data_IF_401355305803
#
_entry.id   IF_401355305803
#
_cell.length_a   1.000
_cell.length_b   1.000
_cell.length_c   1.000
_cell.angle_alpha   90.00
_cell.angle_beta   90.00
_cell.angle_gamma   90.00
#
_symmetry.space_group_name_H-M   'P 1'
#
loop_
_entity.id
_entity.type
_entity.pdbx_description
1 polymer ?
#
# COMPACT_ATOMS: atom_id res chain seq x y z
N UNK A 1 -35.34 -23.68 60.00
CA UNK A 1 -35.45 -23.05 58.72
C UNK A 1 -34.50 -22.39 57.91
N UNK A 2 -33.64 -22.66 56.96
CA UNK A 2 -32.41 -22.40 56.39
C UNK A 2 -32.91 -21.69 55.31
N UNK A 3 -32.95 -20.13 55.11
CA UNK A 3 -32.76 -19.33 54.12
C UNK A 3 -32.12 -19.32 52.71
N UNK A 4 -31.40 -20.23 52.18
CA UNK A 4 -30.81 -20.04 50.94
C UNK A 4 -31.04 -19.18 49.78
N UNK A 5 -30.54 -18.34 49.91
CA UNK A 5 -30.00 -17.04 48.84
C UNK A 5 -28.84 -17.53 48.00
N UNK A 6 -29.50 -18.08 46.62
CA UNK A 6 -28.65 -18.25 45.72
C UNK A 6 -28.10 -17.06 45.35
N UNK A 7 -27.14 -16.70 44.80
CA UNK A 7 -26.69 -15.58 44.81
C UNK A 7 -26.78 -15.42 43.25
N UNK A 8 -27.64 -15.08 42.68
CA UNK A 8 -27.64 -14.91 40.98
C UNK A 8 -26.64 -14.18 40.36
N UNK A 9 -25.14 -15.14 39.94
CA UNK A 9 -24.30 -14.69 39.37
C UNK A 9 -24.76 -13.87 37.86
N UNK A 10 -24.71 -12.67 37.92
CA UNK A 10 -24.77 -11.83 36.31
C UNK A 10 -23.59 -11.70 35.98
N UNK A 11 -23.58 -12.93 34.96
CA UNK A 11 -22.18 -12.95 34.00
C UNK A 11 -22.87 -11.58 32.78
N UNK A 12 -22.35 -10.70 33.45
CA UNK A 12 -22.11 -9.45 32.35
C UNK A 12 -21.33 -9.71 31.27
N UNK A 13 -21.86 -10.43 30.23
CA UNK A 13 -20.99 -10.81 29.06
C UNK A 13 -20.74 -9.36 28.29
N UNK A 14 -19.72 -9.04 29.06
CA UNK A 14 -18.99 -7.70 27.68
C UNK A 14 -18.82 -8.16 26.95
N UNK A 15 -19.75 -8.41 25.94
CA UNK A 15 -19.29 -8.19 24.33
C UNK A 15 -18.65 -7.58 24.37
N UNK A 16 -16.82 -7.14 24.15
CA UNK A 16 -16.40 -6.59 23.62
C UNK A 16 -16.35 -6.43 21.64
N UNK A 17 -17.19 -5.65 21.46
CA UNK A 17 -17.39 -5.76 20.22
C UNK A 17 -15.69 -5.38 19.60
N UNK A 18 -15.12 -6.05 18.53
CA UNK A 18 -14.11 -4.95 18.21
C UNK A 18 -14.72 -3.90 17.41
N UNK A 19 -13.78 -2.63 18.34
CA UNK A 19 -14.23 -1.32 17.23
C UNK A 19 -12.86 -1.40 16.19
N UNK A 20 -13.52 -2.23 14.96
CA UNK A 20 -12.97 -2.08 13.92
C UNK A 20 -12.70 -0.20 14.06
N UNK A 21 -11.09 0.27 14.36
CA UNK A 21 -10.79 1.24 13.99
C UNK A 21 -10.73 1.88 12.57
N UNK A 22 -11.71 2.18 12.36
CA UNK A 22 -11.58 3.04 11.03
C UNK A 22 -10.94 4.05 10.66
N UNK A 23 -9.81 4.26 11.38
CA UNK A 23 -9.04 5.14 11.18
C UNK A 23 -8.42 5.56 9.58
N UNK A 24 -8.82 6.60 9.49
CA UNK A 24 -8.87 6.39 7.88
C UNK A 24 -9.80 5.98 7.10
N UNK A 25 -11.07 5.99 7.16
CA UNK A 25 -12.22 5.43 6.58
C UNK A 25 -11.94 5.06 4.89
N UNK A 26 -10.54 5.69 4.28
CA UNK A 26 -10.68 5.54 2.92
C UNK A 26 -9.21 4.61 1.92
N UNK A 27 -8.66 4.39 3.41
CA UNK A 27 -7.62 3.63 3.11
C UNK A 27 -7.58 2.14 2.65
N UNK A 28 -7.45 1.78 1.01
CA UNK A 28 -7.44 0.74 0.43
C UNK A 28 -7.12 -0.24 1.39
N UNK A 29 -8.14 -1.47 0.88
CA UNK A 29 -7.72 -2.56 1.51
C UNK A 29 -6.22 -3.30 1.17
N UNK A 30 -5.82 -4.12 2.84
CA UNK A 30 -4.52 -5.03 2.37
C UNK A 30 -4.76 -5.97 1.63
N UNK A 31 -3.62 -6.33 0.66
CA UNK A 31 -4.12 -7.64 0.38
C UNK A 31 -2.94 -8.16 0.21
N UNK A 32 -2.58 -9.64 0.19
CA UNK A 32 -1.55 -9.82 0.58
C UNK A 32 -1.10 -11.26 -0.79
N UNK A 33 0.12 -11.39 -1.54
CA UNK A 33 0.93 -11.95 -2.21
C UNK A 33 1.86 -12.78 -2.01
N UNK A 34 2.18 -13.65 -1.84
CA UNK A 34 3.15 -14.84 -1.21
C UNK A 34 3.66 -14.47 0.03
N UNK A 35 2.88 -14.06 0.68
CA UNK A 35 3.60 -13.53 2.43
C UNK A 35 4.13 -12.21 2.23
N UNK A 36 3.47 -11.56 1.29
CA UNK A 36 3.54 -9.62 1.23
C UNK A 36 2.93 -8.76 1.42
N UNK A 37 2.53 -8.33 2.32
CA UNK A 37 0.92 -7.06 2.38
C UNK A 37 1.98 -5.95 1.64
N UNK A 38 0.22 -5.76 1.02
CA UNK A 38 0.46 -4.68 -0.02
C UNK A 38 -0.88 -4.32 -0.03
N UNK A 39 -1.00 -2.71 -0.32
CA UNK A 39 -2.39 -2.09 -0.76
C UNK A 39 -1.80 -1.11 -2.13
N UNK A 40 -2.85 -0.60 -3.17
CA UNK A 40 -2.23 0.08 -3.97
C UNK A 40 -3.98 1.47 -4.02
N UNK A 41 -3.89 2.30 -4.52
CA UNK A 41 -4.72 3.53 -4.73
C UNK A 41 -4.31 4.63 -4.59
N UNK A 42 -5.17 5.95 -4.24
CA UNK A 42 -4.82 7.54 -3.58
C UNK A 42 -5.60 7.76 -5.24
N UNK A 43 -6.77 7.35 -5.71
CA UNK A 43 -7.44 7.92 -6.64
C UNK A 43 -8.63 8.96 -5.35
N UNK A 44 -8.96 10.07 -5.99
CA UNK A 44 -9.72 11.10 -5.18
C UNK A 44 -8.68 11.62 -3.69
N UNK A 45 -9.59 12.60 -3.42
CA UNK A 45 -8.27 13.25 -1.78
C UNK A 45 -8.88 12.43 -0.62
N UNK A 46 -9.71 11.85 -0.50
CA UNK A 46 -9.53 10.98 0.83
C UNK A 46 -8.83 10.16 0.65
N UNK A 47 -8.27 9.49 -0.22
CA UNK A 47 -7.87 8.10 -0.08
C UNK A 47 -6.41 8.46 -0.59
N UNK A 48 -5.87 9.69 -1.24
CA UNK A 48 -4.57 9.85 -1.58
C UNK A 48 -4.38 10.15 -0.11
N UNK A 49 -4.83 11.32 0.72
CA UNK A 49 -4.73 11.80 1.76
C UNK A 49 -4.55 10.72 3.07
N UNK A 50 -5.01 9.61 3.06
CA UNK A 50 -5.23 8.64 3.88
C UNK A 50 -4.00 7.54 3.79
N UNK A 51 -3.92 7.40 2.47
CA UNK A 51 -2.39 7.01 1.71
C UNK A 51 -1.14 7.41 2.47
N UNK A 52 -1.12 8.72 2.19
CA UNK A 52 0.00 9.86 2.72
C UNK A 52 0.53 9.48 4.24
N UNK A 53 -0.89 9.46 4.92
CA UNK A 53 -0.86 9.50 6.26
C UNK A 53 0.04 8.11 7.07
N UNK A 54 -0.80 6.81 6.33
CA UNK A 54 -0.30 5.44 6.27
C UNK A 54 1.12 5.76 6.12
N UNK A 55 1.81 6.04 5.38
CA UNK A 55 2.87 5.61 4.69
C UNK A 55 3.93 5.96 5.12
N UNK A 56 4.51 6.66 6.44
CA UNK A 56 5.28 6.28 6.86
C UNK A 56 5.01 5.10 8.08
N UNK A 57 4.35 4.24 7.87
CA UNK A 57 4.10 3.25 9.08
C UNK A 57 4.60 2.12 7.72
N UNK A 58 4.53 1.86 6.50
CA UNK A 58 4.94 1.48 5.91
C UNK A 58 6.52 1.04 5.43
N UNK A 59 6.84 -0.08 4.96
CA UNK A 59 8.69 0.00 4.72
C UNK A 59 8.91 0.71 3.62
N UNK A 60 7.95 0.54 2.04
CA UNK A 60 8.08 0.98 1.13
C UNK A 60 6.65 1.87 0.29
N UNK A 61 7.53 2.53 0.04
CA UNK A 61 6.18 3.84 -0.66
C UNK A 61 6.50 3.89 -2.24
N UNK A 62 5.70 3.57 -2.97
CA UNK A 62 5.93 3.95 -4.63
C UNK A 62 4.87 5.39 -5.00
N UNK A 63 5.51 5.90 -6.03
CA UNK A 63 4.59 6.95 -6.58
C UNK A 63 4.54 6.99 -7.98
N UNK A 64 3.40 6.93 -8.65
CA UNK A 64 3.73 6.95 -9.89
C UNK A 64 2.88 8.39 -10.74
N UNK A 65 3.56 8.64 -11.32
CA UNK A 65 3.22 10.00 -12.16
C UNK A 65 3.60 9.91 -13.72
N UNK A 66 3.17 10.64 -14.56
CA UNK A 66 3.70 11.09 -15.82
C UNK A 66 3.70 12.76 -15.91
N UNK A 67 4.91 12.91 -16.43
CA UNK A 67 5.54 14.84 -16.93
C UNK A 67 3.98 15.20 -17.50
N UNK A 68 3.63 16.16 -17.17
CA UNK A 68 2.35 17.47 -17.52
C UNK A 68 3.17 18.88 -17.63
N UNK A 69 3.49 19.28 -18.72
CA UNK A 69 3.87 20.49 -18.75
C UNK A 69 5.44 20.82 -17.81
N UNK A 70 5.01 21.72 -16.63
CA UNK A 70 5.89 22.29 -15.66
C UNK A 70 6.04 21.16 -14.47
N UNK A 71 4.98 20.50 -14.14
CA UNK A 71 4.03 19.96 -13.15
C UNK A 71 3.97 18.22 -13.72
N UNK A 72 3.92 17.39 -12.76
CA UNK A 72 3.21 16.31 -12.43
C UNK A 72 1.52 15.62 -12.46
N UNK A 73 1.06 14.50 -13.27
CA UNK A 73 -0.34 14.05 -12.88
C UNK A 73 -0.12 12.49 -12.82
N UNK A 74 -0.92 12.27 -11.93
CA UNK A 74 -1.13 11.29 -10.88
C UNK A 74 -1.13 9.68 -12.16
N UNK A 75 -0.75 8.65 -11.89
CA UNK A 75 -0.73 7.60 -13.15
C UNK A 75 -1.71 6.13 -12.16
N UNK A 76 -2.50 5.68 -12.64
CA UNK A 76 -3.01 4.77 -12.07
C UNK A 76 -2.73 3.39 -13.24
N UNK A 77 -3.17 2.42 -12.97
CA UNK A 77 -2.83 1.04 -13.68
C UNK A 77 -1.48 0.61 -14.53
N UNK A 78 -0.85 1.02 -13.25
CA UNK A 78 1.14 1.36 -13.39
C UNK A 78 1.01 -0.93 -12.92
N UNK A 79 1.85 -1.52 -14.36
CA UNK A 79 1.83 -2.59 -13.79
C UNK A 79 3.48 -2.73 -13.08
N UNK A 80 3.67 -3.17 -11.94
CA UNK A 80 4.78 -2.97 -10.85
C UNK A 80 5.26 -4.73 -10.08
N UNK A 81 6.14 -4.58 -10.82
CA UNK A 81 7.02 -5.88 -10.34
C UNK A 81 8.43 -5.98 -9.60
N UNK A 82 8.40 -6.30 -8.67
CA UNK A 82 9.44 -6.20 -7.55
C UNK A 82 10.33 -7.81 -7.15
N UNK A 83 11.44 -7.49 -7.36
CA UNK A 83 12.42 -8.34 -7.42
C UNK A 83 13.46 -8.09 -6.22
N UNK A 84 13.75 -9.46 -5.76
CA UNK A 84 14.86 -9.42 -4.48
C UNK A 84 16.21 -9.40 -4.68
N UNK A 85 17.31 -8.99 -3.69
CA UNK A 85 18.32 -9.34 -4.05
C UNK A 85 19.18 -10.68 -4.96
N UNK A 86 18.26 -12.00 -4.81
CA UNK A 86 18.50 -12.81 -5.46
C UNK A 86 17.99 -13.35 -6.79
N UNK A 87 17.39 -11.91 -7.49
CA UNK A 87 16.41 -11.81 -8.89
C UNK A 87 14.64 -12.63 -8.37
N UNK A 88 14.44 -13.12 -7.46
CA UNK A 88 13.11 -13.72 -7.53
C UNK A 88 12.13 -12.69 -7.43
N UNK A 89 11.00 -12.67 -7.92
CA UNK A 89 9.55 -12.04 -7.81
C UNK A 89 9.06 -12.09 -6.81
N UNK A 90 9.19 -11.03 -5.86
CA UNK A 90 8.53 -11.11 -4.16
C UNK A 90 6.84 -10.49 -4.70
N UNK A 91 6.69 -9.68 -5.34
CA UNK A 91 5.53 -8.91 -5.74
C UNK A 91 5.59 -8.62 -6.66
N UNK A 92 4.33 -8.59 -7.69
CA UNK A 92 3.36 -8.48 -9.06
C UNK A 92 2.84 -8.17 -9.02
N UNK A 93 1.95 -7.18 -9.16
CA UNK A 93 0.80 -6.62 -9.34
C UNK A 93 0.33 -5.35 -10.25
N UNK A 94 -0.49 -4.87 -10.36
CA UNK A 94 -1.11 -3.82 -11.42
C UNK A 94 -1.44 -2.79 -10.09
N UNK A 95 -1.23 -1.61 -10.04
CA UNK A 95 -1.77 -0.59 -8.95
C UNK A 95 -2.83 -0.25 -9.09
N UNK A 96 -3.94 -0.32 -8.63
CA UNK A 96 -5.19 0.41 -8.26
C UNK A 96 -4.89 2.43 -9.06
N UNK A 97 -3.77 2.62 -8.14
CA UNK A 97 -3.90 4.26 -7.99
C UNK A 97 -2.71 5.06 -8.33
N UNK A 98 -1.94 6.37 -7.63
CA UNK A 98 -0.74 6.30 -7.71
C UNK A 98 0.49 5.66 -6.93
N UNK A 99 -0.62 5.23 -5.94
CA UNK A 99 0.51 4.82 -4.83
C UNK A 99 0.57 3.53 -4.35
N UNK A 100 1.61 3.10 -4.24
CA UNK A 100 1.63 1.17 -4.10
C UNK A 100 2.03 1.51 -2.63
N UNK A 101 1.57 0.95 -1.39
CA UNK A 101 2.27 0.66 -0.31
C UNK A 101 2.78 -0.89 -0.16
N UNK A 102 4.28 -1.52 0.42
CA UNK A 102 4.42 -2.68 0.58
C UNK A 102 5.44 -3.17 1.96
N UNK A 103 4.94 -4.01 2.31
CA UNK A 103 5.85 -4.80 3.94
C UNK A 103 6.49 -5.73 3.48
N UNK A 104 7.89 -5.12 2.95
CA UNK A 104 8.76 -6.24 2.65
C UNK A 104 9.43 -5.93 3.75
N UNK A 105 10.49 -7.15 3.91
CA UNK A 105 11.47 -7.48 4.43
C UNK A 105 12.97 -7.30 4.22
N UNK A 106 13.56 -6.32 5.22
CA UNK A 106 14.84 -5.53 4.91
C UNK A 106 15.90 -5.87 4.02
N UNK A 107 16.23 -5.28 3.17
CA UNK A 107 16.94 -5.44 1.59
C UNK A 107 17.22 -4.69 0.93
N UNK A 108 17.63 -5.29 -0.54
CA UNK A 108 17.87 -4.69 -1.69
C UNK A 108 17.07 -5.04 -2.46
N UNK A 109 15.92 -4.20 -3.08
CA UNK A 109 14.89 -4.66 -3.93
C UNK A 109 15.26 -3.93 -5.43
N UNK A 110 14.96 -4.49 -6.54
CA UNK A 110 14.74 -4.10 -7.89
C UNK A 110 13.41 -3.85 -8.66
N UNK A 111 13.04 -2.44 -8.46
CA UNK A 111 10.94 -2.54 -9.03
C UNK A 111 11.38 -2.13 -10.30
N UNK A 112 10.85 -2.82 -11.09
CA UNK A 112 10.51 -2.32 -12.11
C UNK A 112 8.56 -2.01 -12.53
N UNK A 113 8.57 -1.02 -13.18
CA UNK A 113 7.23 -0.25 -13.27
C UNK A 113 7.03 0.13 -14.17
N UNK A 114 6.09 -0.43 -15.28
CA UNK A 114 5.23 -0.14 -16.97
C UNK A 114 4.16 -0.01 -16.77
N UNK A 115 4.30 1.27 -18.06
CA UNK A 115 2.58 1.59 -18.60
C UNK A 115 2.55 2.14 -20.02
N UNK A 116 2.02 1.62 -20.42
CA UNK A 116 1.67 1.93 -22.35
C UNK A 116 3.27 1.58 -22.45
N UNK A 117 3.53 0.21 -22.25
CA UNK A 117 4.76 -0.41 -22.62
C UNK A 117 6.07 0.36 -22.22
N UNK A 118 5.93 1.17 -21.70
CA UNK A 118 6.91 1.68 -21.02
C UNK A 118 7.60 1.36 -19.84
N UNK A 119 8.62 0.82 -18.92
CA UNK A 119 9.19 0.50 -18.00
C UNK A 119 10.50 1.52 -17.46
N UNK A 120 10.21 1.62 -16.11
CA UNK A 120 11.18 2.53 -15.28
C UNK A 120 11.93 1.29 -14.88
N UNK A 121 12.84 1.66 -14.04
CA UNK A 121 13.37 0.62 -13.15
C UNK A 121 13.92 1.54 -11.99
N UNK A 122 13.56 1.25 -10.95
CA UNK A 122 14.14 2.10 -10.03
C UNK A 122 14.99 0.69 -8.60
N UNK A 123 15.83 1.10 -8.18
CA UNK A 123 16.62 -0.07 -6.98
C UNK A 123 16.41 0.43 -5.60
N UNK A 124 15.92 -0.12 -4.78
CA UNK A 124 15.78 0.52 -3.42
C UNK A 124 15.84 -0.55 -2.21
N UNK A 125 16.60 0.31 -1.48
CA UNK A 125 17.26 -0.59 -0.12
C UNK A 125 15.81 -0.15 1.17
N UNK A 126 15.89 -1.51 1.66
CA UNK A 126 14.11 -1.29 2.90
C UNK A 126 15.08 -1.59 3.88
N UNK A 127 15.40 -0.78 4.75
CA UNK A 127 15.60 -0.99 6.60
C UNK A 127 14.55 -0.89 7.64
N UNK A 128 14.89 -1.77 8.35
CA UNK A 128 13.96 -1.78 9.52
C UNK A 128 13.89 -0.09 10.04
N UNK A 129 12.67 0.04 10.53
CA UNK A 129 12.45 1.34 11.26
C UNK A 129 12.57 2.66 10.19
N UNK A 130 13.02 2.49 9.00
CA UNK A 130 13.65 3.47 7.98
C UNK A 130 12.19 3.66 6.85
N UNK A 131 10.98 4.22 6.65
CA UNK A 131 10.21 3.61 5.49
C UNK A 131 11.25 4.13 3.94
N UNK A 132 11.14 3.90 3.22
CA UNK A 132 11.81 3.89 2.19
C UNK A 132 10.60 4.63 0.87
N UNK A 133 11.27 5.22 0.00
CA UNK A 133 10.10 6.06 -0.97
C UNK A 133 11.09 6.14 -2.25
N UNK A 134 10.08 5.67 -3.44
CA UNK A 134 10.89 5.57 -4.59
C UNK A 134 9.57 6.42 -5.65
N UNK A 135 10.15 7.31 -6.72
CA UNK A 135 8.96 8.01 -7.60
C UNK A 135 9.16 7.23 -8.70
N UNK A 136 8.24 7.18 -9.57
CA UNK A 136 8.80 6.93 -10.86
C UNK A 136 8.16 7.92 -11.76
N UNK A 137 8.35 8.56 -12.59
CA UNK A 137 8.05 9.79 -13.31
C UNK A 137 8.02 8.91 -15.06
N UNK A 138 7.13 9.49 -16.00
CA UNK A 138 7.17 8.74 -16.99
C UNK A 138 7.01 10.36 -18.15
N UNK A 139 7.89 10.12 -19.32
CA UNK A 139 7.59 11.27 -20.30
C UNK A 139 6.60 11.67 -20.32
N UNK A 140 6.01 12.71 -20.80
CA UNK A 140 5.09 13.62 -21.07
C UNK A 140 4.20 12.70 -22.28
N UNK A 141 3.00 12.53 -22.21
CA UNK A 141 2.03 11.50 -23.38
C UNK A 141 2.51 10.19 -22.92
N UNK A 142 2.75 9.52 -22.16
CA UNK A 142 3.11 8.45 -21.95
C UNK A 142 1.76 7.85 -21.89
N UNK A 143 0.97 8.08 -20.57
CA UNK A 143 -0.47 7.91 -20.55
C UNK A 143 -1.27 7.73 -22.00
N UNK A 144 -1.35 8.55 -22.79
CA UNK A 144 -1.99 8.55 -24.39
C UNK A 144 -1.50 7.81 -25.21
N UNK A 145 -0.65 6.64 -25.10
CA UNK A 145 0.01 5.70 -26.08
C UNK A 145 -0.74 4.56 -25.71
N UNK A 146 -1.42 4.12 -25.21
CA UNK A 146 -2.42 2.90 -24.47
C UNK A 146 -4.23 3.22 -25.25
N UNK A 147 -3.82 3.78 -27.18
CA UNK A 147 -5.54 3.67 -27.53
C UNK A 147 -5.08 3.27 -29.05
#
# INVERSE_FOLDING_TARGET
MKLRILPTLIVAACAALPLAAHAGGNLPPVLTQGGVEYLSGGIGDGQSAAIKEASPHWPLTLLFAVRSGKSADYLANVHVQVQDGHHRVVLETTASGPYLLARLAPGAYKIDATVAGKTLVRSVKVAAGQPARAVFVWPEGTDDSGS
#
